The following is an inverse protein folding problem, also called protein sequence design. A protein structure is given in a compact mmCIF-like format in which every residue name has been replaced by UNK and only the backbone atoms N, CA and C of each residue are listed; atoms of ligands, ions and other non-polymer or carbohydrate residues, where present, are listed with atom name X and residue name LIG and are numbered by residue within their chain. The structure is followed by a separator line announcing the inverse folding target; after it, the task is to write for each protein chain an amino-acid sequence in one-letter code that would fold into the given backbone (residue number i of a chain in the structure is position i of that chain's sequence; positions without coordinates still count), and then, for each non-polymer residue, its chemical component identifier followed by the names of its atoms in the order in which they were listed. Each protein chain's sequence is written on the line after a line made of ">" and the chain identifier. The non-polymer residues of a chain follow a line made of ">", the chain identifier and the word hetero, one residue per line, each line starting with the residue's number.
data_IF_346750851497
#
_entry.id   IF_346750851497
#
_cell.length_a   1.000
_cell.length_b   1.000
_cell.length_c   1.000
_cell.angle_alpha   90.00
_cell.angle_beta   90.00
_cell.angle_gamma   90.00
#
_symmetry.space_group_name_H-M   'P 1'
#
loop_
_entity.id
_entity.type
_entity.pdbx_description
1 polymer ?
#
# COMPACT_ATOMS: atom_id res chain seq x y z
N UNK A 1 -51.06 29.66 71.58
CA UNK A 1 -50.85 30.74 69.77
C UNK A 1 -49.68 29.17 69.33
N UNK A 2 -50.25 28.64 68.05
CA UNK A 2 -49.70 27.91 67.52
C UNK A 2 -50.92 26.29 66.95
N UNK A 3 -51.71 27.26 66.32
CA UNK A 3 -51.85 26.90 64.91
C UNK A 3 -52.57 25.28 64.66
N UNK A 4 -53.62 25.10 64.59
CA UNK A 4 -54.61 25.42 63.07
C UNK A 4 -54.02 24.86 61.89
N UNK A 5 -54.67 24.38 61.07
CA UNK A 5 -54.03 23.79 60.04
C UNK A 5 -53.74 22.39 60.16
N UNK A 6 -54.60 21.43 60.80
CA UNK A 6 -54.19 20.16 60.45
C UNK A 6 -55.66 20.66 59.48
N UNK A 7 -55.37 19.52 58.34
CA UNK A 7 -56.43 19.65 57.39
C UNK A 7 -56.38 20.28 55.95
N UNK A 8 -55.66 19.12 55.20
CA UNK A 8 -55.82 19.20 53.52
C UNK A 8 -54.56 18.57 53.03
N UNK A 9 -54.45 16.88 52.73
CA UNK A 9 -55.05 16.45 51.68
C UNK A 9 -54.03 15.96 50.81
N UNK A 10 -54.22 14.24 50.72
CA UNK A 10 -53.13 13.95 49.47
C UNK A 10 -52.08 14.51 49.10
N UNK A 11 -50.95 14.28 49.45
CA UNK A 11 -49.50 14.55 48.60
C UNK A 11 -49.43 13.24 47.55
N UNK A 12 -49.66 12.89 46.53
CA UNK A 12 -49.54 12.03 45.75
C UNK A 12 -48.44 11.57 46.10
N UNK A 13 -48.17 10.33 45.79
CA UNK A 13 -47.06 9.48 45.69
C UNK A 13 -46.25 9.16 43.59
N UNK A 14 -46.23 10.61 43.41
CA UNK A 14 -45.52 10.87 42.30
C UNK A 14 -44.06 10.55 42.24
N UNK A 15 -44.20 9.23 42.50
CA UNK A 15 -42.37 8.34 42.28
C UNK A 15 -42.56 8.47 40.85
N UNK A 16 -41.70 9.22 40.02
CA UNK A 16 -41.60 8.93 38.51
C UNK A 16 -41.08 7.69 38.13
N UNK A 17 -42.09 6.52 37.52
CA UNK A 17 -41.84 5.26 36.61
C UNK A 17 -40.22 5.06 36.94
N UNK A 18 -39.54 3.94 37.86
CA UNK A 18 -38.38 3.47 37.57
C UNK A 18 -37.78 3.81 35.67
N UNK A 19 -36.41 4.21 35.53
CA UNK A 19 -36.29 5.06 34.52
C UNK A 19 -35.93 3.48 33.50
N UNK A 20 -36.49 2.83 32.14
CA UNK A 20 -36.75 1.84 31.15
C UNK A 20 -34.75 1.43 31.45
N UNK A 21 -34.68 0.18 31.71
CA UNK A 21 -33.53 -0.74 31.86
C UNK A 21 -32.65 -0.52 30.62
N UNK A 22 -31.23 -0.04 31.19
CA UNK A 22 -30.22 0.50 30.01
C UNK A 22 -30.51 -0.45 28.90
N UNK A 23 -30.24 0.27 27.57
CA UNK A 23 -30.27 -0.87 26.48
C UNK A 23 -28.74 -1.86 26.54
N UNK A 24 -28.97 -3.31 26.58
CA UNK A 24 -27.80 -4.09 26.83
C UNK A 24 -27.02 -3.87 25.67
N UNK A 25 -25.65 -3.98 26.00
CA UNK A 25 -24.73 -3.71 24.68
C UNK A 25 -25.05 -4.41 23.62
N UNK A 26 -24.57 -4.22 22.46
CA UNK A 26 -24.75 -5.05 21.18
C UNK A 26 -23.85 -6.54 21.41
N UNK A 27 -24.31 -7.69 21.26
CA UNK A 27 -23.37 -8.82 20.92
C UNK A 27 -22.42 -7.86 20.19
N UNK A 28 -21.40 -8.38 20.81
CA UNK A 28 -19.93 -8.25 19.59
C UNK A 28 -20.17 -9.84 18.52
N UNK A 29 -19.82 -9.17 17.36
CA UNK A 29 -19.74 -9.89 16.18
C UNK A 29 -18.67 -11.21 16.28
N UNK A 30 -19.35 -11.98 15.98
CA UNK A 30 -17.97 -13.24 15.83
C UNK A 30 -16.70 -13.42 15.50
N UNK A 31 -15.89 -13.62 15.87
CA UNK A 31 -14.95 -13.52 15.78
C UNK A 31 -14.65 -13.85 14.50
N UNK A 32 -13.37 -13.03 13.36
CA UNK A 32 -13.93 -13.14 11.87
C UNK A 32 -13.02 -14.39 11.78
N UNK A 33 -13.23 -15.11 11.18
CA UNK A 33 -12.81 -16.81 10.72
C UNK A 33 -11.50 -16.40 10.19
N UNK A 34 -10.59 -16.94 11.01
CA UNK A 34 -8.86 -16.17 10.38
C UNK A 34 -9.02 -16.92 9.19
N UNK A 35 -8.59 -16.21 8.16
CA UNK A 35 -8.11 -17.30 6.25
C UNK A 35 -7.33 -17.85 6.81
N UNK A 36 -7.43 -18.92 6.27
CA UNK A 36 -6.32 -20.37 6.38
C UNK A 36 -5.27 -19.63 5.90
N UNK A 37 -3.94 -20.30 6.54
CA UNK A 37 -2.52 -20.04 5.95
C UNK A 37 -2.66 -19.77 4.73
N UNK A 38 -1.98 -19.18 3.99
CA UNK A 38 -1.81 -19.15 2.02
C UNK A 38 -0.53 -20.76 2.28
N UNK A 39 -0.76 -21.32 1.06
CA UNK A 39 0.15 -22.68 0.97
C UNK A 39 1.50 -22.36 1.11
N UNK A 40 2.35 -23.61 1.28
CA UNK A 40 4.09 -23.12 1.24
C UNK A 40 3.99 -22.63 -0.43
N UNK A 41 5.23 -21.41 -0.62
CA UNK A 41 5.81 -21.24 -1.58
C UNK A 41 6.80 -22.52 -2.46
N UNK A 42 6.70 -22.83 -3.20
CA UNK A 42 7.64 -23.97 -4.10
C UNK A 42 8.77 -23.26 -3.91
N UNK A 43 9.97 -24.50 -3.58
CA UNK A 43 10.97 -24.15 -3.55
C UNK A 43 11.46 -23.71 -4.94
N UNK A 44 12.67 -22.58 -4.82
CA UNK A 44 12.76 -21.92 -6.10
C UNK A 44 13.54 -23.00 -7.39
N UNK A 45 13.62 -22.56 -8.47
CA UNK A 45 13.87 -24.01 -9.03
C UNK A 45 15.98 -24.19 -9.37
N UNK A 46 16.13 -24.96 -8.67
CA UNK A 46 17.97 -25.48 -8.42
C UNK A 46 18.32 -25.44 -10.03
N UNK A 47 18.83 -23.95 -10.66
CA UNK A 47 19.55 -24.13 -11.57
C UNK A 47 21.20 -24.53 -11.02
N UNK A 48 22.01 -25.43 -11.64
CA UNK A 48 23.24 -26.40 -11.57
C UNK A 48 23.97 -25.14 -11.54
N UNK A 49 24.82 -24.87 -10.34
CA UNK A 49 25.75 -23.71 -10.76
C UNK A 49 26.90 -23.35 -12.02
N UNK A 50 26.01 -24.74 -12.63
CA UNK A 50 27.23 -24.25 -13.83
C UNK A 50 26.29 -23.98 -15.25
N UNK A 51 24.75 -23.50 -15.43
CA UNK A 51 23.94 -23.48 -16.21
C UNK A 51 24.29 -22.28 -17.01
N UNK A 52 24.71 -21.21 -16.76
CA UNK A 52 25.57 -19.72 -17.19
C UNK A 52 26.81 -20.07 -18.04
N UNK A 53 26.96 -20.70 -19.00
CA UNK A 53 28.08 -21.38 -19.69
C UNK A 53 27.38 -21.66 -21.47
N UNK A 54 27.48 -20.08 -22.19
CA UNK A 54 27.96 -20.78 -23.73
C UNK A 54 26.08 -19.88 -23.64
N UNK A 55 26.07 -18.54 -23.88
CA UNK A 55 25.00 -17.84 -24.93
C UNK A 55 26.37 -17.69 -26.13
N UNK A 56 26.12 -18.62 -26.88
CA UNK A 56 27.45 -18.68 -28.40
C UNK A 56 26.71 -17.44 -29.33
N UNK A 57 27.34 -16.13 -28.61
CA UNK A 57 27.20 -14.83 -30.21
C UNK A 57 27.89 -15.94 -31.42
N UNK A 58 26.44 -15.80 -32.27
CA UNK A 58 27.41 -15.84 -33.93
C UNK A 58 28.05 -15.29 -33.98
N UNK A 59 28.90 -15.39 -35.34
CA UNK A 59 29.76 -14.42 -35.80
C UNK A 59 29.24 -13.75 -37.24
N UNK A 60 29.11 -12.23 -37.03
CA UNK A 60 28.91 -11.35 -37.76
C UNK A 60 29.31 -11.43 -38.98
N UNK A 61 28.82 -12.10 -40.44
CA UNK A 61 29.56 -12.70 -41.78
C UNK A 61 29.97 -11.62 -42.32
N UNK A 62 30.62 -10.00 -41.95
CA UNK A 62 30.78 -8.84 -42.57
C UNK A 62 32.13 -9.41 -42.66
N UNK A 63 32.85 -8.97 -44.38
CA UNK A 63 34.43 -8.88 -44.29
C UNK A 63 35.05 -7.75 -43.95
N UNK A 64 35.75 -7.87 -43.02
CA UNK A 64 36.70 -7.44 -42.17
C UNK A 64 37.61 -6.42 -43.38
N UNK A 65 37.90 -4.76 -43.45
CA UNK A 65 38.82 -4.92 -44.50
C UNK A 65 39.83 -5.24 -43.84
N UNK A 66 40.78 -6.03 -44.59
CA UNK A 66 42.38 -6.17 -44.32
C UNK A 66 43.47 -5.16 -44.13
N UNK A 67 43.78 -4.47 -43.22
CA UNK A 67 44.76 -3.23 -43.05
C UNK A 67 46.19 -3.94 -42.77
N UNK A 68 46.45 -4.56 -43.35
CA UNK A 68 48.14 -5.17 -43.41
C UNK A 68 48.89 -4.13 -43.00
N UNK A 69 49.24 -4.28 -41.55
CA UNK A 69 50.36 -3.71 -40.69
C UNK A 69 51.23 -4.60 -40.51
N UNK A 70 52.32 -3.91 -41.45
CA UNK A 70 53.62 -4.76 -41.71
C UNK A 70 54.15 -4.93 -40.17
N UNK A 71 54.46 -5.92 -40.07
CA UNK A 71 55.69 -6.10 -38.60
C UNK A 71 56.68 -5.75 -39.05
N UNK A 72 56.91 -4.15 -38.68
CA UNK A 72 58.54 -3.63 -38.29
C UNK A 72 59.44 -4.25 -37.36
N UNK A 73 59.79 -5.13 -37.21
CA UNK A 73 60.88 -5.23 -35.85
C UNK A 73 61.37 -4.04 -35.11
N UNK A 74 60.65 -3.68 -33.85
CA UNK A 74 61.55 -3.20 -32.76
C UNK A 74 61.42 -4.08 -31.28
N UNK A 75 62.37 -5.00 -31.23
CA UNK A 75 62.66 -5.49 -29.81
C UNK A 75 63.46 -4.20 -28.70
N UNK A 76 62.26 -3.66 -27.78
CA UNK A 76 62.90 -3.24 -26.60
C UNK A 76 61.86 -3.09 -25.40
N UNK A 77 62.39 -3.88 -24.61
CA UNK A 77 61.81 -4.64 -23.32
C UNK A 77 60.87 -3.57 -22.85
N UNK A 78 59.73 -4.51 -22.52
CA UNK A 78 58.53 -4.16 -21.83
C UNK A 78 58.76 -4.33 -20.42
N UNK A 79 58.98 -3.36 -19.49
CA UNK A 79 58.79 -3.87 -17.80
C UNK A 79 57.66 -4.08 -17.44
N UNK A 80 57.47 -5.04 -17.20
CA UNK A 80 56.25 -5.59 -16.71
C UNK A 80 55.55 -4.35 -15.62
N UNK A 81 54.66 -3.94 -16.12
CA UNK A 81 53.31 -2.84 -15.54
C UNK A 81 52.82 -3.65 -14.60
N UNK A 82 53.61 -3.54 -12.88
CA UNK A 82 52.95 -4.82 -12.38
C UNK A 82 51.18 -4.25 -11.88
N UNK A 83 50.14 -5.18 -12.05
CA UNK A 83 48.59 -4.52 -12.05
C UNK A 83 49.15 -4.26 -10.26
N UNK A 84 48.78 -3.73 -9.99
CA UNK A 84 48.83 -2.99 -8.69
C UNK A 84 47.03 -4.02 -8.18
N UNK A 85 46.84 -5.38 -7.86
CA UNK A 85 45.81 -5.53 -7.39
C UNK A 85 45.20 -4.74 -6.42
N UNK A 86 44.18 -4.29 -6.38
CA UNK A 86 43.54 -3.18 -5.08
C UNK A 86 43.25 -4.07 -3.57
N UNK A 87 44.04 -3.35 -2.94
CA UNK A 87 44.62 -3.87 -1.63
C UNK A 87 43.04 -4.18 -1.15
N UNK A 88 43.50 -5.48 0.05
CA UNK A 88 41.66 -5.63 0.59
C UNK A 88 41.26 -4.47 1.25
N UNK A 89 41.77 -3.31 1.81
CA UNK A 89 41.35 -1.97 1.94
C UNK A 89 40.80 -0.89 1.22
N UNK A 90 41.60 -1.06 -0.01
CA UNK A 90 40.64 -0.29 -0.89
C UNK A 90 39.41 -0.71 -1.68
N UNK A 91 39.49 -2.14 -1.56
CA UNK A 91 37.81 -2.90 -2.23
C UNK A 91 37.11 -2.60 -1.08
N UNK A 92 36.98 -2.79 0.13
CA UNK A 92 36.53 -1.98 1.26
C UNK A 92 35.82 -0.69 0.97
N UNK A 93 36.71 -0.35 0.74
CA UNK A 93 36.13 1.34 0.63
C UNK A 93 35.54 1.65 -0.62
N UNK A 94 35.85 0.97 -1.87
CA UNK A 94 35.53 0.85 -2.85
C UNK A 94 34.08 -0.21 -2.67
N UNK A 95 33.73 -0.61 -1.97
CA UNK A 95 32.46 -1.37 -1.81
C UNK A 95 31.95 -0.65 -0.61
N UNK A 96 32.05 -0.16 -0.04
CA UNK A 96 31.51 0.74 1.40
C UNK A 96 31.08 1.97 0.47
N UNK A 97 31.71 2.86 -0.69
CA UNK A 97 31.25 3.53 -1.46
C UNK A 97 29.97 3.51 -2.27
N UNK A 98 30.10 2.18 -2.71
CA UNK A 98 28.81 1.88 -3.77
C UNK A 98 27.52 1.29 -3.14
N UNK A 99 27.86 1.49 -1.45
CA UNK A 99 26.55 0.89 -0.77
C UNK A 99 26.23 1.95 -0.05
N UNK A 100 26.80 3.17 0.24
CA UNK A 100 26.19 4.13 0.18
C UNK A 100 25.59 5.13 -0.87
N UNK A 101 26.14 5.03 -1.86
CA UNK A 101 25.48 5.45 -3.47
C UNK A 101 24.00 4.65 -3.48
N UNK A 102 24.04 3.49 -3.35
CA UNK A 102 22.79 2.75 -3.58
C UNK A 102 21.85 3.24 -2.43
N UNK A 103 22.49 3.22 -1.14
CA UNK A 103 21.25 3.91 -0.06
C UNK A 103 21.00 5.40 -0.47
N UNK A 104 21.35 6.30 -0.62
CA UNK A 104 21.49 7.51 -1.22
C UNK A 104 20.33 7.72 -2.42
N UNK A 105 20.22 7.06 -3.48
CA UNK A 105 19.69 6.31 -4.96
C UNK A 105 18.57 5.99 -3.82
N UNK A 106 18.23 4.83 -3.15
CA UNK A 106 17.27 4.32 -2.79
C UNK A 106 16.32 5.30 -2.10
N UNK A 107 16.98 5.88 -1.25
CA UNK A 107 15.99 7.18 -0.47
C UNK A 107 15.81 8.47 -1.01
N UNK A 108 16.27 8.68 -1.98
CA UNK A 108 16.27 9.75 -2.79
C UNK A 108 14.81 9.48 -3.96
N UNK A 109 14.54 8.16 -4.27
CA UNK A 109 13.43 7.52 -5.06
C UNK A 109 12.28 7.15 -4.31
N UNK A 110 12.66 7.46 -2.77
CA UNK A 110 11.61 6.35 -1.61
C UNK A 110 10.67 7.49 -1.44
N UNK A 111 11.41 8.95 -1.27
CA UNK A 111 10.52 9.96 -0.54
C UNK A 111 9.57 10.63 -1.80
N UNK A 112 9.68 10.70 -3.07
CA UNK A 112 8.50 10.96 -3.76
C UNK A 112 7.74 10.29 -4.19
N UNK A 113 7.80 8.85 -3.89
CA UNK A 113 6.65 7.88 -3.57
C UNK A 113 6.01 7.93 -2.57
N UNK A 114 6.61 7.95 -1.22
CA UNK A 114 6.13 8.40 -0.30
C UNK A 114 5.01 9.78 -0.01
N UNK A 115 5.24 10.80 -0.74
CA UNK A 115 4.61 11.75 -0.84
C UNK A 115 3.45 11.85 -1.89
N UNK A 116 3.71 11.14 -2.76
CA UNK A 116 2.54 10.34 -3.76
C UNK A 116 1.15 10.12 -3.39
N UNK A 117 2.32 9.12 -2.56
CA UNK A 117 1.18 8.07 -1.84
C UNK A 117 0.16 8.80 -0.38
N UNK A 118 0.62 9.34 0.15
CA UNK A 118 -0.57 10.59 1.06
C UNK A 118 -0.76 11.29 0.23
N UNK A 119 -0.58 11.84 -0.57
CA UNK A 119 -1.72 12.38 -1.55
C UNK A 119 -2.99 12.07 -2.08
N UNK A 120 -2.46 10.97 -2.91
CA UNK A 120 -3.27 9.65 -3.38
C UNK A 120 -4.30 9.18 -2.62
N UNK A 121 -3.87 9.18 -0.74
CA UNK A 121 -4.54 8.60 -0.31
C UNK A 121 -5.51 9.91 0.35
N UNK A 122 -5.24 11.00 0.37
CA UNK A 122 -6.05 12.09 0.92
C UNK A 122 -6.78 12.27 -0.28
N UNK A 123 -6.57 12.11 -1.52
CA UNK A 123 -7.66 12.41 -2.66
C UNK A 123 -8.60 10.95 -2.71
N UNK A 124 -8.17 10.02 -2.38
CA UNK A 124 -9.12 8.21 -2.22
C UNK A 124 -10.36 8.74 -1.01
N UNK A 125 -9.97 9.58 -0.03
CA UNK A 125 -10.79 9.58 1.15
C UNK A 125 -11.69 10.78 1.06
N UNK A 126 -11.13 11.87 -0.04
CA UNK A 126 -12.34 13.06 -0.18
C UNK A 126 -13.44 12.11 -1.43
N UNK A 127 -12.64 11.94 -2.56
CA UNK A 127 -13.42 10.83 -3.16
C UNK A 127 -14.72 9.93 -2.71
N UNK A 128 -14.29 9.42 -2.23
CA UNK A 128 -15.43 8.22 -0.67
C UNK A 128 -16.41 9.33 -0.13
N UNK A 129 -15.78 10.56 0.10
CA UNK A 129 -16.72 11.34 0.67
C UNK A 129 -18.06 11.91 -0.24
N UNK A 130 -17.37 12.16 -1.27
CA UNK A 130 -18.31 12.51 -2.79
C UNK A 130 -19.42 11.46 -3.10
N UNK A 131 -18.65 10.27 -3.27
CA UNK A 131 -19.53 9.79 -3.68
C UNK A 131 -20.84 8.89 -2.61
N UNK A 132 -20.21 8.94 -1.43
CA UNK A 132 -21.29 8.50 -0.29
C UNK A 132 -22.26 9.76 -0.59
N UNK A 133 -21.79 11.18 -0.44
CA UNK A 133 -23.17 11.98 -0.49
C UNK A 133 -23.85 11.61 -1.81
N UNK A 134 -23.17 11.24 -3.30
CA UNK A 134 -24.05 11.27 -4.13
C UNK A 134 -24.80 10.10 -4.18
N UNK A 135 -24.62 8.70 -3.50
CA UNK A 135 -25.49 7.55 -3.34
C UNK A 135 -26.56 8.00 -2.22
N UNK A 136 -26.31 8.90 -1.35
CA UNK A 136 -27.57 9.43 -0.41
C UNK A 136 -28.70 10.11 -1.25
N UNK A 137 -28.02 11.03 -2.34
CA UNK A 137 -28.64 11.79 -3.39
C UNK A 137 -29.71 10.67 -4.13
N UNK A 138 -29.30 10.37 -4.98
CA UNK A 138 -29.59 9.16 -5.63
C UNK A 138 -30.65 8.20 -4.91
N UNK A 139 -30.44 7.70 -3.54
CA UNK A 139 -31.20 6.71 -2.76
C UNK A 139 -32.41 7.77 -2.33
N UNK A 140 -32.33 8.95 -2.16
CA UNK A 140 -33.54 10.13 -1.62
C UNK A 140 -34.47 10.41 -2.75
N UNK A 141 -33.86 10.63 -4.62
CA UNK A 141 -34.61 11.07 -5.50
C UNK A 141 -35.12 9.67 -5.98
N UNK A 142 -35.21 8.10 -5.88
CA UNK A 142 -35.42 7.16 -5.70
C UNK A 142 -36.53 6.55 -5.29
N UNK A 143 -36.83 7.27 -3.46
CA UNK A 143 -37.64 6.80 -2.16
C UNK A 143 -38.81 8.28 -2.86
N UNK A 144 -38.09 9.47 -3.37
CA UNK A 144 -39.19 9.96 -3.73
C UNK A 144 -40.03 9.61 -4.72
N UNK A 145 -39.24 9.43 -6.11
CA UNK A 145 -40.16 8.59 -7.26
C UNK A 145 -40.66 7.55 -7.34
N UNK A 146 -40.32 6.39 -5.78
CA UNK A 146 -41.22 5.51 -5.69
C UNK A 146 -42.12 5.93 -4.99
N UNK A 147 -42.38 7.01 -3.98
CA UNK A 147 -43.54 7.57 -3.21
C UNK A 147 -44.50 8.22 -4.16
N UNK A 148 -44.20 9.32 -5.47
CA UNK A 148 -44.83 9.42 -5.90
C UNK A 148 -45.72 9.12 -7.20
N UNK A 149 -44.92 7.51 -7.60
CA UNK A 149 -45.81 6.86 -8.21
C UNK A 149 -46.65 5.50 -7.13
N UNK A 150 -46.29 5.55 -6.20
CA UNK A 150 -47.81 4.97 -4.90
C UNK A 150 -48.74 5.62 -4.79
N UNK A 151 -48.15 7.11 -4.41
CA UNK A 151 -49.70 7.81 -3.74
C UNK A 151 -50.54 8.11 -5.22
N UNK A 152 -49.34 8.43 -6.77
CA UNK A 152 -50.86 8.15 -7.87
C UNK A 152 -52.03 6.99 -8.28
N UNK A 153 -51.13 5.83 -7.81
CA UNK A 153 -51.71 4.70 -7.61
C UNK A 153 -53.17 4.67 -6.54
N UNK A 154 -52.68 5.15 -5.81
CA UNK A 154 -53.61 5.06 -4.52
C UNK A 154 -55.02 6.59 -4.91
N UNK A 155 -54.77 7.57 -5.95
CA UNK A 155 -55.85 8.70 -6.03
C UNK A 155 -56.74 8.22 -7.00
N UNK A 156 -56.44 6.79 -7.76
CA UNK A 156 -56.75 6.22 -8.79
C UNK A 156 -57.97 4.76 -8.48
N UNK A 157 -58.29 4.45 -7.17
CA UNK A 157 -59.35 3.72 -6.89
C UNK A 157 -60.35 4.24 -6.11
#
# INVERSE_FOLDING_TARGET
>A
MGDEYEMIGELGNDAPPPPPPAPQPPVPPPPASVPPPPPPVPPPPQFPPNALKKQHLTPDPRPKPSVNLKHDKASAGKKKLAQKLPTPRERRKAQQGKREDQLREKKEKRIPKLQKEKAMGKLAIKGRKIRRKGLSYINSLTDLYTFKKISMHKVNV
#
